data_IF_914727177467
#
_entry.id   IF_914727177467
#
_cell.length_a   1.000
_cell.length_b   1.000
_cell.length_c   1.000
_cell.angle_alpha   90.00
_cell.angle_beta   90.00
_cell.angle_gamma   90.00
#
_symmetry.space_group_name_H-M   'P 1'
#
loop_
_entity.id
_entity.type
_entity.pdbx_description
1 polymer ?
#
# COMPACT_ATOMS: atom_id res chain seq x y z
N UNK A 1 39.21 -27.72 -51.14
CA UNK A 1 38.75 -28.82 -50.16
C UNK A 1 38.71 -28.96 -49.05
N UNK A 2 39.84 -29.93 -48.68
CA UNK A 2 40.11 -30.17 -47.75
C UNK A 2 40.04 -29.72 -46.20
N UNK A 3 40.53 -28.46 -46.76
CA UNK A 3 40.70 -27.24 -45.22
C UNK A 3 39.09 -26.94 -44.51
N UNK A 4 38.19 -27.21 -45.78
CA UNK A 4 36.85 -26.81 -45.89
C UNK A 4 35.95 -27.69 -44.81
N UNK A 5 36.05 -29.11 -45.27
CA UNK A 5 35.74 -30.10 -44.59
C UNK A 5 36.06 -30.58 -42.99
N UNK A 6 37.10 -30.45 -42.81
CA UNK A 6 38.49 -29.91 -41.69
C UNK A 6 37.46 -29.32 -40.73
N UNK A 7 37.19 -27.86 -41.03
CA UNK A 7 36.44 -26.87 -40.25
C UNK A 7 35.17 -27.21 -40.00
N UNK A 8 34.42 -27.95 -40.94
CA UNK A 8 33.24 -28.76 -40.57
C UNK A 8 32.99 -29.88 -39.62
N UNK A 9 34.12 -30.30 -39.12
CA UNK A 9 33.84 -31.53 -38.78
C UNK A 9 34.90 -30.98 -37.23
N UNK A 10 35.52 -29.77 -37.28
CA UNK A 10 35.92 -29.26 -35.84
C UNK A 10 34.26 -28.44 -35.36
N UNK A 11 33.57 -28.13 -36.27
CA UNK A 11 32.37 -27.96 -35.68
C UNK A 11 31.25 -28.77 -34.99
N UNK A 12 31.05 -29.22 -36.10
CA UNK A 12 30.36 -30.72 -35.82
C UNK A 12 30.73 -31.09 -34.11
N UNK A 13 32.47 -31.37 -33.76
CA UNK A 13 32.75 -32.07 -32.87
C UNK A 13 32.47 -30.95 -31.69
N UNK A 14 32.47 -29.09 -31.63
CA UNK A 14 32.48 -28.46 -30.60
C UNK A 14 30.92 -28.49 -30.35
N UNK A 15 29.98 -29.08 -31.34
CA UNK A 15 28.47 -28.91 -30.72
C UNK A 15 28.06 -29.88 -30.04
N UNK A 16 28.85 -31.12 -30.52
CA UNK A 16 29.15 -32.59 -29.84
C UNK A 16 29.37 -32.41 -28.35
N UNK A 17 30.49 -31.27 -28.11
CA UNK A 17 30.65 -31.29 -26.79
C UNK A 17 29.96 -30.40 -26.12
N UNK A 18 29.25 -29.51 -26.74
CA UNK A 18 28.29 -28.46 -26.10
C UNK A 18 26.73 -29.71 -25.88
N UNK A 19 26.55 -30.43 -26.38
CA UNK A 19 25.60 -30.99 -26.37
C UNK A 19 25.48 -32.40 -25.42
N UNK A 20 26.89 -32.86 -25.37
CA UNK A 20 27.31 -33.93 -24.39
C UNK A 20 27.47 -34.05 -23.00
N UNK A 21 26.42 -35.07 -22.22
CA UNK A 21 27.17 -34.82 -20.66
C UNK A 21 28.78 -34.91 -20.66
N UNK A 22 29.24 -34.73 -19.46
CA UNK A 22 30.75 -34.37 -18.98
C UNK A 22 30.77 -35.39 -19.00
N UNK A 23 30.22 -36.69 -18.28
CA UNK A 23 30.85 -37.88 -18.19
C UNK A 23 31.04 -38.88 -19.17
N UNK A 24 30.51 -38.57 -20.78
CA UNK A 24 30.54 -39.04 -21.52
C UNK A 24 32.01 -38.29 -23.06
N UNK A 25 32.09 -36.96 -22.84
CA UNK A 25 33.29 -36.42 -23.69
C UNK A 25 34.40 -37.54 -24.12
N UNK A 26 34.68 -38.08 -23.27
CA UNK A 26 36.17 -39.28 -23.54
C UNK A 26 36.63 -39.68 -24.49
N UNK A 27 35.78 -40.71 -25.53
CA UNK A 27 35.56 -40.97 -26.79
C UNK A 27 35.82 -39.75 -28.29
N UNK A 28 34.78 -38.27 -27.98
CA UNK A 28 34.70 -37.43 -28.72
C UNK A 28 36.72 -36.71 -28.41
N UNK A 29 37.05 -36.55 -27.25
CA UNK A 29 38.34 -36.15 -27.10
C UNK A 29 39.35 -37.11 -27.97
N UNK A 30 39.19 -38.49 -27.52
CA UNK A 30 40.18 -39.37 -27.87
C UNK A 30 40.73 -39.24 -29.29
N UNK A 31 39.50 -39.10 -30.33
CA UNK A 31 38.99 -38.99 -31.43
C UNK A 31 39.66 -37.46 -32.09
N UNK A 32 40.03 -36.55 -31.64
CA UNK A 32 40.28 -35.55 -31.98
C UNK A 32 42.18 -35.84 -31.85
N UNK A 33 42.39 -35.97 -30.62
CA UNK A 33 43.51 -36.18 -30.33
C UNK A 33 44.60 -37.21 -31.19
N UNK A 34 43.38 -38.23 -31.74
CA UNK A 34 44.03 -39.28 -32.47
C UNK A 34 44.59 -38.81 -33.83
N UNK A 35 43.41 -37.73 -34.25
CA UNK A 35 43.74 -36.43 -35.69
C UNK A 35 45.18 -35.75 -35.66
N UNK A 36 45.77 -35.65 -36.90
CA UNK A 36 47.20 -35.25 -36.70
C UNK A 36 46.87 -33.52 -36.92
N UNK A 37 45.57 -32.72 -36.75
CA UNK A 37 45.30 -31.43 -36.51
C UNK A 37 44.68 -31.21 -35.27
N UNK A 38 45.30 -31.31 -34.16
CA UNK A 38 44.66 -31.19 -32.61
C UNK A 38 45.01 -29.75 -32.67
N UNK A 39 46.24 -29.06 -32.99
CA UNK A 39 45.86 -27.99 -32.73
C UNK A 39 45.66 -26.95 -33.33
N UNK A 40 44.74 -27.26 -34.62
CA UNK A 40 43.87 -26.22 -35.06
C UNK A 40 42.22 -26.34 -34.86
N UNK A 41 42.29 -27.82 -34.03
CA UNK A 41 40.74 -27.71 -33.26
C UNK A 41 40.88 -26.96 -31.92
N UNK A 42 42.27 -26.98 -30.99
CA UNK A 42 42.18 -25.86 -30.39
C UNK A 42 42.25 -24.70 -30.21
N UNK A 43 42.76 -23.92 -31.25
CA UNK A 43 42.74 -22.78 -31.35
C UNK A 43 41.05 -22.31 -31.74
N UNK A 44 40.45 -23.38 -32.48
CA UNK A 44 38.77 -22.96 -33.11
C UNK A 44 37.89 -23.07 -31.39
N UNK A 45 38.20 -24.12 -30.64
CA UNK A 45 37.71 -23.95 -29.35
C UNK A 45 37.90 -22.93 -28.60
N UNK A 46 39.17 -22.75 -28.29
CA UNK A 46 39.58 -20.80 -27.49
C UNK A 46 38.21 -19.97 -28.27
N UNK A 47 38.38 -19.84 -30.06
CA UNK A 47 37.70 -19.20 -30.29
C UNK A 47 36.31 -19.08 -29.89
N UNK A 48 35.57 -20.94 -30.28
CA UNK A 48 34.64 -20.58 -29.06
C UNK A 48 34.01 -20.20 -27.66
N UNK A 49 35.01 -20.33 -26.69
CA UNK A 49 34.57 -20.00 -25.71
C UNK A 49 35.12 -18.60 -25.69
N UNK A 50 35.57 -17.91 -26.25
CA UNK A 50 35.86 -16.99 -26.22
C UNK A 50 34.69 -15.97 -26.52
N UNK A 51 33.26 -16.74 -27.63
CA UNK A 51 32.34 -16.33 -28.10
C UNK A 51 31.58 -16.24 -27.23
N UNK A 52 31.82 -17.38 -26.54
CA UNK A 52 30.67 -17.93 -25.17
C UNK A 52 30.40 -16.87 -23.96
N UNK A 53 31.76 -16.55 -23.79
CA UNK A 53 32.05 -15.49 -22.89
C UNK A 53 32.11 -14.00 -23.34
N UNK A 54 31.77 -13.41 -24.03
CA UNK A 54 31.29 -12.41 -24.97
C UNK A 54 29.93 -12.12 -25.07
N UNK A 55 28.85 -13.63 -25.20
CA UNK A 55 27.64 -13.79 -25.45
C UNK A 55 26.81 -13.81 -24.28
N UNK A 56 27.85 -14.15 -22.84
CA UNK A 56 27.43 -14.25 -21.34
C UNK A 56 27.92 -12.72 -21.34
N UNK A 57 28.75 -11.66 -21.17
CA UNK A 57 28.49 -10.54 -21.11
C UNK A 57 27.77 -9.53 -21.70
N UNK A 58 27.11 -9.86 -22.82
CA UNK A 58 26.00 -9.47 -23.30
C UNK A 58 25.08 -9.75 -22.98
N UNK A 59 24.14 -10.88 -22.24
CA UNK A 59 23.43 -10.89 -21.13
C UNK A 59 23.71 -10.31 -20.38
N UNK A 60 24.03 -10.94 -19.61
CA UNK A 60 24.36 -9.65 -18.07
C UNK A 60 24.15 -8.12 -18.44
N UNK A 61 25.12 -7.82 -19.50
CA UNK A 61 24.74 -6.64 -19.78
C UNK A 61 23.13 -5.98 -20.07
N UNK A 62 22.86 -6.18 -20.68
CA UNK A 62 21.12 -6.79 -21.08
C UNK A 62 20.55 -6.48 -19.70
N UNK A 63 20.59 -7.15 -19.15
CA UNK A 63 19.75 -7.69 -17.72
C UNK A 63 20.29 -7.18 -16.17
N UNK A 64 21.33 -6.63 -16.44
CA UNK A 64 21.97 -5.79 -15.27
C UNK A 64 20.89 -4.31 -15.04
N UNK A 65 20.40 -3.79 -16.89
CA UNK A 65 19.88 -2.25 -16.65
C UNK A 65 18.01 -2.80 -15.84
N UNK A 66 17.72 -4.01 -16.26
CA UNK A 66 15.87 -4.01 -15.57
C UNK A 66 16.34 -4.43 -14.38
N UNK A 67 17.31 -4.99 -13.90
CA UNK A 67 17.08 -4.89 -12.23
C UNK A 67 17.97 -3.93 -11.32
N UNK A 68 18.53 -3.08 -11.95
CA UNK A 68 18.92 -1.89 -11.54
C UNK A 68 17.29 -0.88 -11.17
N UNK A 69 16.42 -0.81 -12.33
CA UNK A 69 15.09 -0.31 -12.56
C UNK A 69 14.12 -0.85 -11.54
N UNK A 70 14.55 -2.28 -11.58
CA UNK A 70 13.51 -3.17 -10.77
C UNK A 70 13.64 -2.15 -9.04
N UNK A 71 14.59 -2.26 -9.00
CA UNK A 71 15.56 -2.17 -7.32
C UNK A 71 14.71 -0.79 -6.67
N UNK A 72 15.15 0.38 -8.04
CA UNK A 72 15.00 1.80 -8.43
C UNK A 72 12.96 1.95 -7.88
N UNK A 73 12.28 1.20 -9.08
CA UNK A 73 10.97 1.09 -8.54
C UNK A 73 10.37 0.72 -7.11
N UNK A 74 11.13 -0.14 -7.03
CA UNK A 74 11.02 -0.77 -5.87
C UNK A 74 11.00 -0.02 -4.58
N UNK A 75 12.29 0.91 -4.65
CA UNK A 75 12.81 2.25 -3.64
C UNK A 75 11.42 3.37 -3.78
N UNK A 76 11.03 3.57 -5.04
CA UNK A 76 9.83 4.52 -4.65
C UNK A 76 8.68 3.97 -4.33
N UNK A 77 8.31 2.33 -4.73
CA UNK A 77 6.87 2.15 -3.82
C UNK A 77 7.12 2.10 -2.17
N UNK A 78 8.44 2.00 -2.21
CA UNK A 78 8.75 1.86 -0.14
C UNK A 78 8.26 3.39 0.28
N UNK A 79 9.15 4.20 -0.19
CA UNK A 79 8.68 5.82 0.15
C UNK A 79 7.02 6.26 -0.13
N UNK A 80 6.37 5.67 -1.12
CA UNK A 80 5.59 6.02 -1.18
C UNK A 80 4.35 5.48 -0.04
N UNK A 81 4.49 4.27 0.40
CA UNK A 81 3.94 3.55 1.27
C UNK A 81 3.96 3.93 2.15
N UNK A 82 5.26 4.60 2.96
CA UNK A 82 5.82 5.44 4.14
C UNK A 82 4.79 6.63 4.34
N UNK A 83 4.78 7.30 3.30
CA UNK A 83 4.33 8.45 2.91
C UNK A 83 2.53 8.77 3.30
N UNK A 84 2.22 7.44 2.53
CA UNK A 84 0.24 6.93 2.81
C UNK A 84 0.50 6.06 4.56
N UNK A 85 0.90 5.38 4.83
CA UNK A 85 1.22 5.26 6.18
C UNK A 85 1.40 6.08 7.16
N UNK A 86 2.15 7.42 7.09
CA UNK A 86 2.58 8.64 7.67
C UNK A 86 0.73 9.18 7.80
N UNK A 87 0.64 9.74 6.55
CA UNK A 87 -1.20 9.87 6.15
C UNK A 87 -2.17 9.42 7.14
N UNK A 88 -2.26 8.27 7.00
CA UNK A 88 -3.44 7.54 7.26
C UNK A 88 -3.27 8.04 8.79
N UNK A 89 -1.73 7.61 9.65
CA UNK A 89 -2.00 7.60 11.25
C UNK A 89 -2.24 8.89 11.63
N UNK A 90 -1.90 10.12 10.91
CA UNK A 90 -2.55 11.62 11.44
C UNK A 90 -4.15 11.64 10.85
N UNK A 91 -4.39 11.34 10.24
CA UNK A 91 -5.67 11.72 9.60
C UNK A 91 -6.88 10.88 10.23
N UNK A 92 -6.47 9.66 10.89
CA UNK A 92 -7.07 8.94 12.05
C UNK A 92 -7.06 9.59 13.50
N UNK A 93 -5.96 10.15 13.76
CA UNK A 93 -5.36 10.51 15.13
C UNK A 93 -5.96 12.22 15.41
N UNK A 94 -6.52 12.64 13.82
CA UNK A 94 -6.87 13.59 14.17
C UNK A 94 -8.74 13.91 14.22
N UNK A 95 -8.67 12.20 13.54
CA UNK A 95 -10.78 11.92 13.79
C UNK A 95 -10.60 11.59 15.12
N UNK A 96 -9.96 10.74 15.47
CA UNK A 96 -10.57 10.51 17.02
C UNK A 96 -10.21 11.77 17.82
N UNK A 97 -9.26 12.89 17.64
CA UNK A 97 -9.84 14.15 18.70
C UNK A 97 -10.77 14.80 18.54
N UNK A 98 -11.02 15.18 17.35
CA UNK A 98 -12.07 15.52 16.54
C UNK A 98 -13.52 14.83 17.34
N UNK A 99 -13.77 13.49 17.13
CA UNK A 99 -14.75 12.80 17.66
C UNK A 99 -14.53 12.70 19.37
N UNK A 100 -13.57 12.94 19.91
CA UNK A 100 -14.05 13.33 21.38
C UNK A 100 -14.27 14.29 21.84
N UNK A 101 -13.78 15.65 21.03
CA UNK A 101 -13.96 16.75 21.03
C UNK A 101 -16.04 16.86 20.73
N UNK A 102 -16.23 16.43 20.07
CA UNK A 102 -17.53 16.26 19.75
C UNK A 102 -18.46 15.33 20.68
N UNK A 103 -17.75 14.32 20.98
CA UNK A 103 -18.68 13.78 21.86
C UNK A 103 -19.03 14.32 23.40
N UNK A 104 -18.09 15.14 23.93
CA UNK A 104 -17.88 16.04 25.10
C UNK A 104 -19.11 17.29 24.54
N UNK A 105 -18.97 17.79 23.45
CA UNK A 105 -20.09 19.01 23.29
C UNK A 105 -21.56 18.41 23.37
N UNK A 106 -21.48 16.50 22.95
CA UNK A 106 -23.01 16.07 22.79
C UNK A 106 -23.34 15.63 24.47
N UNK A 107 -22.21 15.58 25.33
CA UNK A 107 -22.89 15.33 26.58
C UNK A 107 -23.46 16.71 27.54
N UNK A 108 -22.80 18.21 26.93
CA UNK A 108 -23.10 19.19 27.46
C UNK A 108 -24.35 19.37 26.48
N UNK A 109 -24.66 19.46 25.60
CA UNK A 109 -25.65 19.58 25.36
C UNK A 109 -26.85 18.80 26.07
N UNK A 110 -26.62 17.42 25.64
CA UNK A 110 -27.95 16.30 26.54
C UNK A 110 -28.30 17.22 28.07
N UNK A 111 -27.33 17.59 28.67
CA UNK A 111 -27.19 17.83 29.96
C UNK A 111 -28.05 19.33 29.84
N UNK A 112 -28.19 20.26 28.98
CA UNK A 112 -28.48 21.42 28.83
C UNK A 112 -30.45 21.35 28.33
N UNK A 113 -30.65 19.82 27.31
CA UNK A 113 -31.84 19.39 26.80
C UNK A 113 -32.49 18.91 28.48
N UNK A 114 -31.64 18.02 29.44
CA UNK A 114 -32.45 18.06 30.84
C UNK A 114 -33.28 18.89 31.51
N UNK A 115 -31.81 19.77 31.10
CA UNK A 115 -32.25 20.88 32.57
C UNK A 115 -33.48 21.75 31.54
N UNK A 116 -33.77 22.20 30.00
CA UNK A 116 -34.94 22.67 29.72
C UNK A 116 -35.99 21.72 29.74
N UNK A 117 -36.42 20.52 29.82
CA UNK A 117 -37.11 19.98 30.31
C UNK A 117 -37.66 19.45 31.73
N UNK A 118 -36.80 19.75 32.21
CA UNK A 118 -36.82 20.08 34.08
C UNK A 118 -37.87 21.73 34.02
N UNK A 119 -37.14 22.35 33.49
CA UNK A 119 -37.69 23.76 33.88
C UNK A 119 -39.38 24.01 32.81
N UNK A 120 -38.99 23.28 31.93
CA UNK A 120 -40.68 23.18 31.24
C UNK A 120 -41.51 22.39 32.01
N UNK A 121 -41.23 21.35 32.47
CA UNK A 121 -42.38 20.81 33.29
C UNK A 121 -42.60 21.65 34.46
N UNK A 122 -41.15 22.42 35.43
CA UNK A 122 -41.41 23.25 36.59
C UNK A 122 -42.76 24.09 35.98
N UNK A 123 -42.38 25.22 34.71
CA UNK A 123 -43.90 25.87 34.34
C UNK A 123 -45.07 25.24 34.67
N UNK A 124 -45.13 24.12 33.34
CA UNK A 124 -45.79 23.29 33.56
C UNK A 124 -46.69 23.04 34.83
N UNK A 125 -45.89 22.71 35.78
CA UNK A 125 -46.77 22.42 37.44
C UNK A 125 -46.76 23.58 38.29
N UNK A 126 -46.29 24.78 37.72
CA UNK A 126 -46.53 26.15 38.42
C UNK A 126 -47.81 26.59 38.01
N UNK A 127 -47.94 26.66 36.35
CA UNK A 127 -49.22 27.22 35.84
C UNK A 127 -50.59 26.12 36.57
N UNK A 128 -50.11 25.09 36.93
CA UNK A 128 -50.97 23.87 37.17
C UNK A 128 -51.83 24.90 38.87
N UNK A 129 -50.92 24.88 39.59
CA UNK A 129 -51.41 25.61 40.34
C UNK A 129 -51.57 26.85 40.50
N UNK A 130 -51.37 27.98 39.78
CA UNK A 130 -52.34 28.94 39.62
C UNK A 130 -53.41 29.36 39.59
N UNK A 131 -54.80 28.38 39.51
CA UNK A 131 -55.74 28.74 39.77
C UNK A 131 -55.88 28.25 41.25
N UNK A 132 -55.92 28.09 42.01
CA UNK A 132 -55.44 27.23 43.56
C UNK A 132 -55.48 28.68 44.51
N UNK A 133 -54.07 29.61 44.13
CA UNK A 133 -53.72 30.80 44.40
C UNK A 133 -54.71 31.62 44.21
N UNK A 134 -55.57 31.96 42.82
CA UNK A 134 -56.86 32.32 42.45
C UNK A 134 -57.38 32.54 43.52
N UNK A 135 -58.24 31.15 43.93
CA UNK A 135 -59.30 30.88 44.79
C UNK A 135 -58.92 31.48 46.09
N UNK A 136 -57.82 31.59 46.61
CA UNK A 136 -57.13 31.48 47.59
C UNK A 136 -57.08 33.36 48.34
N UNK A 137 -57.18 34.03 46.96
CA UNK A 137 -56.96 35.47 47.15
C UNK A 137 -58.21 36.21 46.97
N UNK A 138 -58.35 36.89 48.55
CA UNK A 138 -59.87 37.34 48.40
C UNK A 138 -60.51 38.34 47.89
N UNK A 139 -59.66 38.96 46.95
CA UNK A 139 -60.27 39.74 46.15
C UNK A 139 -60.14 39.52 44.66
N UNK A 140 -61.45 39.20 44.32
CA UNK A 140 -61.28 39.39 43.02
C UNK A 140 -61.24 39.92 41.47
N UNK A 141 -59.98 39.90 41.21
CA UNK A 141 -59.95 40.50 39.90
C UNK A 141 -59.03 39.64 39.13
N UNK A 142 -59.67 39.21 37.82
CA UNK A 142 -58.81 38.49 36.76
C UNK A 142 -57.68 38.08 36.36
N UNK A 143 -57.28 37.47 36.45
CA UNK A 143 -55.59 37.53 36.03
C UNK A 143 -56.15 36.53 34.60
N UNK A 144 -54.94 37.56 33.98
CA UNK A 144 -54.74 37.68 32.50
C UNK A 144 -53.80 36.65 31.82
N UNK A 145 -54.35 35.48 31.50
CA UNK A 145 -53.27 34.72 31.47
C UNK A 145 -51.96 34.66 29.83
N UNK A 146 -52.33 35.63 29.16
CA UNK A 146 -51.59 35.86 28.12
C UNK A 146 -50.28 36.29 28.15
N UNK A 147 -50.68 37.57 29.00
CA UNK A 147 -49.39 38.08 29.95
C UNK A 147 -48.63 37.34 29.85
N UNK A 148 -48.24 35.73 30.44
CA UNK A 148 -47.62 35.38 31.41
C UNK A 148 -46.89 34.14 30.54
N UNK A 149 -47.70 33.94 29.03
CA UNK A 149 -47.15 32.85 28.09
C UNK A 149 -46.09 33.87 26.91
N UNK A 150 -45.33 35.06 27.38
CA UNK A 150 -45.15 35.73 26.03
C UNK A 150 -43.81 35.12 26.50
N UNK A 151 -43.06 35.33 28.04
CA UNK A 151 -41.71 34.95 28.60
C UNK A 151 -41.49 34.29 28.33
N UNK A 152 -42.43 32.58 28.07
CA UNK A 152 -41.45 31.55 28.47
C UNK A 152 -40.86 30.86 27.09
N UNK A 153 -40.80 31.53 25.96
CA UNK A 153 -41.15 30.92 24.39
C UNK A 153 -39.84 31.49 23.62
N UNK A 154 -38.77 32.03 24.76
CA UNK A 154 -37.60 32.89 24.04
C UNK A 154 -36.41 32.49 25.10
N UNK A 155 -36.00 31.01 25.05
CA UNK A 155 -34.79 30.37 24.67
C UNK A 155 -34.60 29.80 23.40
#
# INVERSE_FOLDING_TARGET
MASAEIAAEHERILREIESTDTNCIGPTLRSVYDGQEHGLFMDKLEGRIRNHDREIEKMCNHHFQGFVDSITELLKVRGEAQKLKCQVTETNQKLQNDGKELLTSMDELRQCRLQQRNIATTIDKLTHCLPAFFIISPHGLPFDPDSARADVIRV
#
